data_IF_868083769189
#
_entry.id   IF_868083769189
#
_cell.length_a   1.000
_cell.length_b   1.000
_cell.length_c   1.000
_cell.angle_alpha   90.00
_cell.angle_beta   90.00
_cell.angle_gamma   90.00
#
_symmetry.space_group_name_H-M   'P 1'
#
loop_
_entity.id
_entity.type
_entity.pdbx_description
1 polymer ?
#
# COMPACT_ATOMS: atom_id res chain seq x y z
N UNK A 1 31.22 14.87 13.92
CA UNK A 1 30.03 14.55 14.54
C UNK A 1 28.92 14.80 14.17
N UNK A 2 28.83 16.58 14.57
CA UNK A 2 28.02 17.69 14.45
C UNK A 2 27.71 17.76 12.75
N UNK A 3 28.38 17.19 11.99
CA UNK A 3 27.92 17.75 10.42
C UNK A 3 27.31 16.16 10.15
N UNK A 4 27.73 15.55 10.46
CA UNK A 4 27.16 13.93 10.44
C UNK A 4 25.79 13.92 10.58
N UNK A 5 25.65 14.62 11.55
CA UNK A 5 23.81 14.67 12.76
C UNK A 5 23.25 15.42 11.52
N UNK A 6 23.96 16.77 11.26
CA UNK A 6 22.94 18.03 10.97
C UNK A 6 22.75 17.32 9.12
N UNK A 7 23.45 16.92 8.20
CA UNK A 7 22.86 15.79 6.99
C UNK A 7 22.23 14.96 7.37
N UNK A 8 21.91 13.84 8.73
CA UNK A 8 20.89 12.94 8.85
C UNK A 8 19.60 14.19 9.41
N UNK A 9 19.60 15.39 10.22
CA UNK A 9 18.30 15.65 10.45
C UNK A 9 17.64 16.30 9.20
N UNK A 10 18.65 16.64 8.44
CA UNK A 10 18.27 17.34 6.85
C UNK A 10 17.68 16.62 5.53
N UNK A 11 17.73 15.26 5.29
CA UNK A 11 17.62 14.07 5.23
C UNK A 11 16.22 13.87 5.88
N UNK A 12 15.96 13.80 7.03
CA UNK A 12 14.54 13.49 7.55
C UNK A 12 14.11 14.15 6.98
N UNK A 13 14.04 15.78 7.45
CA UNK A 13 13.40 16.90 7.36
C UNK A 13 12.69 16.88 5.74
N UNK A 14 13.70 16.58 4.57
CA UNK A 14 13.49 16.43 3.35
C UNK A 14 12.16 15.21 3.02
N UNK A 15 12.17 14.46 3.34
CA UNK A 15 11.70 12.92 3.38
C UNK A 15 10.56 13.56 3.70
N UNK A 16 10.42 13.82 5.41
CA UNK A 16 8.63 13.82 5.64
C UNK A 16 8.37 14.89 4.66
N UNK A 17 8.96 16.42 4.66
CA UNK A 17 8.14 17.03 4.03
C UNK A 17 7.83 16.48 2.08
N UNK A 18 8.96 15.98 1.83
CA UNK A 18 8.56 15.05 0.41
C UNK A 18 7.14 14.37 0.55
N UNK A 19 7.28 13.58 1.64
CA UNK A 19 5.87 12.97 1.72
C UNK A 19 4.36 13.84 1.98
N UNK A 20 4.65 14.99 2.79
CA UNK A 20 4.08 15.86 3.03
C UNK A 20 3.18 16.32 1.52
N UNK A 21 4.05 16.44 0.95
CA UNK A 21 3.19 17.17 -0.77
C UNK A 21 3.34 16.12 -1.53
N UNK A 22 3.45 14.84 -1.63
CA UNK A 22 3.15 13.83 -2.44
C UNK A 22 2.79 12.66 -2.25
N UNK A 23 2.56 12.44 -0.84
CA UNK A 23 1.83 11.34 -0.37
C UNK A 23 0.66 10.82 -1.12
N UNK A 24 0.25 10.05 -1.87
CA UNK A 24 -1.43 9.86 -2.40
C UNK A 24 -2.12 9.65 -0.77
N UNK A 25 -3.60 9.75 -1.57
CA UNK A 25 -4.55 10.03 -0.71
C UNK A 25 -5.18 8.35 0.20
N UNK A 26 -5.17 7.69 -0.89
CA UNK A 26 -5.20 6.15 -0.52
C UNK A 26 -4.08 5.09 -1.05
N UNK A 27 -4.24 3.83 -0.57
CA UNK A 27 -3.14 2.79 -1.14
C UNK A 27 -4.09 2.82 -2.95
N UNK A 28 -3.55 3.18 -4.31
CA UNK A 28 -4.43 2.58 -5.21
C UNK A 28 -3.97 1.51 -6.28
N UNK A 29 -4.91 0.43 -5.81
CA UNK A 29 -5.10 -1.08 -5.80
C UNK A 29 -6.79 -0.42 -6.85
N UNK A 30 -6.11 -1.73 -7.84
CA UNK A 30 -7.69 -2.30 -8.68
C UNK A 30 -7.76 -3.66 -8.84
N UNK A 31 -8.82 -4.14 -8.17
CA UNK A 31 -9.03 -5.41 -8.73
C UNK A 31 -9.71 -5.93 -9.96
N UNK A 32 -9.49 -6.77 -10.56
CA UNK A 32 -10.37 -6.85 -11.68
C UNK A 32 -10.27 -8.32 -11.61
N UNK A 33 -11.51 -8.29 -11.50
CA UNK A 33 -12.24 -9.90 -11.22
C UNK A 33 -12.35 -10.73 -12.73
N UNK A 34 -12.89 -9.99 -13.30
CA UNK A 34 -12.74 -10.78 -15.12
C UNK A 34 -11.72 -10.91 -15.57
N UNK A 35 -10.65 -10.39 -15.63
CA UNK A 35 -9.14 -10.89 -15.88
C UNK A 35 -8.66 -11.74 -14.74
N UNK A 36 -8.97 -11.61 -13.14
CA UNK A 36 -7.70 -12.25 -12.53
C UNK A 36 -7.08 -11.23 -12.25
N UNK A 37 -6.57 -10.10 -12.81
CA UNK A 37 -5.59 -9.44 -12.24
C UNK A 37 -5.60 -8.12 -11.56
N UNK A 38 -4.54 -7.78 -10.93
CA UNK A 38 -4.48 -6.82 -9.63
C UNK A 38 -3.22 -6.19 -10.13
N UNK A 39 -4.11 -4.76 -10.21
CA UNK A 39 -3.22 -3.43 -10.95
C UNK A 39 -2.96 -2.92 -9.60
N UNK A 40 -1.59 -2.60 -9.31
CA UNK A 40 -0.74 -1.53 -8.01
C UNK A 40 0.25 -0.59 -8.52
N UNK A 41 -0.27 0.59 -7.96
CA UNK A 41 0.33 1.90 -8.46
C UNK A 41 1.05 1.61 -7.00
N UNK A 42 2.63 1.53 -6.89
CA UNK A 42 3.43 1.49 -6.03
C UNK A 42 4.41 2.64 -5.80
N UNK A 43 4.18 3.12 -5.08
CA UNK A 43 4.87 4.63 -4.08
C UNK A 43 5.76 4.02 -3.28
N UNK A 44 6.59 4.85 -3.65
CA UNK A 44 8.40 4.40 -2.81
C UNK A 44 7.52 4.96 -1.44
N UNK A 45 7.08 6.54 -1.59
CA UNK A 45 7.30 7.34 -0.41
C UNK A 45 6.08 6.19 0.66
N UNK A 46 5.19 4.98 0.50
CA UNK A 46 4.20 4.36 1.39
C UNK A 46 5.15 3.96 2.31
N UNK A 47 6.43 3.37 2.20
CA UNK A 47 7.31 2.54 2.81
C UNK A 47 8.36 3.41 3.53
N UNK A 48 8.09 4.99 3.92
CA UNK A 48 8.96 5.42 4.62
C UNK A 48 9.33 5.09 5.58
N UNK A 49 8.26 4.26 6.64
CA UNK A 49 8.93 3.80 7.99
C UNK A 49 9.66 2.60 7.97
N UNK A 50 9.97 2.31 6.83
CA UNK A 50 11.25 1.30 6.88
C UNK A 50 12.36 2.10 6.86
N UNK A 51 13.27 1.52 7.72
CA UNK A 51 14.63 2.57 7.78
C UNK A 51 15.07 1.69 6.57
N UNK A 52 15.46 0.83 6.40
CA UNK A 52 16.46 0.12 5.06
C UNK A 52 15.58 0.43 4.38
N UNK A 53 14.35 0.60 3.65
CA UNK A 53 13.42 0.76 2.54
C UNK A 53 13.66 2.35 2.36
N UNK A 54 14.09 3.28 3.51
CA UNK A 54 14.18 4.97 3.47
C UNK A 54 15.50 5.07 2.84
N UNK A 55 16.33 4.44 3.04
CA UNK A 55 18.08 4.55 3.21
C UNK A 55 17.86 3.80 1.31
N UNK A 56 17.34 2.97 1.10
CA UNK A 56 17.39 2.37 -0.52
C UNK A 56 16.71 3.77 -1.56
N UNK A 57 15.75 4.29 -0.94
CA UNK A 57 15.15 5.10 -2.17
C UNK A 57 16.03 5.89 -1.56
N UNK A 58 17.24 6.27 -0.32
CA UNK A 58 17.40 7.54 -0.67
C UNK A 58 18.83 7.62 -1.91
N UNK A 59 18.98 6.12 -1.67
CA UNK A 59 20.11 5.86 -2.50
C UNK A 59 20.16 5.58 -3.99
N UNK A 60 18.75 5.25 -4.72
CA UNK A 60 18.28 4.76 -5.82
C UNK A 60 18.07 6.07 -6.34
N UNK A 61 17.20 7.18 -5.29
CA UNK A 61 16.54 8.22 -6.19
C UNK A 61 16.97 9.52 -5.13
N UNK A 62 18.20 10.02 -5.11
CA UNK A 62 18.77 11.05 -4.75
C UNK A 62 18.05 12.16 -4.55
N UNK A 63 17.14 12.32 -5.32
CA UNK A 63 16.01 13.70 -5.49
C UNK A 63 14.33 13.27 -5.39
N UNK A 64 14.20 12.39 -4.85
CA UNK A 64 12.34 12.35 -4.40
C UNK A 64 11.88 12.05 -5.93
N UNK A 65 12.76 11.52 -6.50
CA UNK A 65 11.90 11.58 -8.14
C UNK A 65 10.93 10.02 -8.55
N UNK A 66 10.28 9.32 -7.93
CA UNK A 66 9.02 8.88 -8.12
C UNK A 66 8.03 9.05 -7.34
N UNK A 67 7.63 10.26 -6.93
CA UNK A 67 6.35 10.52 -6.96
C UNK A 67 5.35 10.01 -7.75
N UNK A 68 5.60 9.43 -9.22
CA UNK A 68 5.17 8.41 -10.40
C UNK A 68 5.41 7.29 -9.24
N UNK A 69 4.30 6.55 -9.22
CA UNK A 69 4.31 5.38 -9.67
C UNK A 69 4.41 4.17 -9.97
N UNK A 70 5.06 3.09 -9.69
CA UNK A 70 5.22 1.78 -10.57
C UNK A 70 4.39 1.49 -10.66
N UNK A 71 3.87 1.67 -11.99
CA UNK A 71 2.54 0.80 -12.91
C UNK A 71 3.11 -0.73 -12.33
N UNK A 72 2.58 -1.84 -11.52
CA UNK A 72 2.20 -3.20 -11.78
C UNK A 72 0.98 -3.62 -11.72
N UNK A 73 1.54 -4.99 -12.59
CA UNK A 73 0.42 -5.53 -12.97
C UNK A 73 0.54 -7.26 -12.45
N UNK A 74 0.03 -7.30 -11.26
CA UNK A 74 -0.11 -8.99 -11.14
C UNK A 74 -1.18 -10.28 -11.06
N UNK A 75 -1.14 -11.39 -11.46
CA UNK A 75 -2.18 -12.42 -12.11
C UNK A 75 -2.64 -12.87 -10.30
N UNK A 76 -3.83 -13.18 -10.03
CA UNK A 76 -4.50 -13.07 -8.88
C UNK A 76 -4.71 -14.14 -8.25
N UNK A 77 -4.20 -14.96 -8.82
CA UNK A 77 -3.70 -16.75 -8.36
C UNK A 77 -2.43 -16.57 -7.71
N UNK A 78 -1.67 -16.16 -7.93
CA UNK A 78 -0.34 -15.92 -7.41
C UNK A 78 -0.05 -15.00 -5.78
N UNK A 79 -1.25 -14.54 -5.82
CA UNK A 79 -1.49 -13.69 -4.94
C UNK A 79 -1.52 -14.09 -3.57
N UNK A 80 -1.32 -14.07 -2.18
CA UNK A 80 -1.33 -14.81 -0.70
C UNK A 80 -1.21 -13.38 0.37
N UNK A 81 -2.05 -13.43 1.11
CA UNK A 81 -2.10 -12.15 2.28
C UNK A 81 -1.37 -12.77 3.17
N UNK A 82 -0.26 -11.88 3.45
CA UNK A 82 0.27 -12.19 5.17
C UNK A 82 -0.01 -11.16 6.06
N UNK A 83 -0.92 -11.57 6.81
CA UNK A 83 -1.21 -10.38 8.35
C UNK A 83 0.10 -9.95 8.95
N UNK A 84 0.55 -8.96 9.33
CA UNK A 84 1.71 -8.80 9.84
C UNK A 84 0.95 -8.03 11.42
N UNK A 85 1.25 -8.67 12.61
CA UNK A 85 0.98 -7.32 13.65
C UNK A 85 2.21 -6.89 14.57
N UNK A 86 2.16 -5.66 14.81
CA UNK A 86 3.58 -4.71 15.35
C UNK A 86 2.51 -4.55 16.53
N UNK A 87 3.28 -4.56 17.98
CA UNK A 87 2.72 -4.17 19.14
C UNK A 87 3.55 -2.66 19.27
N UNK A 88 3.39 -1.41 19.80
CA UNK A 88 3.95 -0.37 20.04
C UNK A 88 3.78 0.13 21.16
N UNK A 89 3.97 0.56 22.49
CA UNK A 89 3.74 1.39 23.51
C UNK A 89 4.77 2.76 23.43
N UNK A 90 4.07 3.55 23.55
CA UNK A 90 4.10 5.11 23.52
C UNK A 90 3.68 5.06 25.15
N UNK A 91 4.51 5.74 25.86
CA UNK A 91 4.24 6.10 26.97
C UNK A 91 3.31 5.51 27.95
N UNK A 92 3.64 4.32 28.30
CA UNK A 92 2.63 3.27 28.72
C UNK A 92 1.08 2.86 27.69
N UNK A 93 0.85 3.49 26.65
CA UNK A 93 0.10 3.02 25.78
C UNK A 93 0.30 2.05 25.20
N UNK A 94 -0.61 0.70 24.98
CA UNK A 94 -0.09 -0.36 23.83
C UNK A 94 -1.32 0.30 22.70
N UNK A 95 -0.65 0.40 21.72
CA UNK A 95 -1.71 0.49 20.40
C UNK A 95 -0.67 -0.50 18.81
N UNK A 96 -1.74 -1.75 19.28
CA UNK A 96 -1.78 -2.60 18.27
C UNK A 96 -2.52 -2.00 16.68
N UNK A 97 -1.42 -2.45 15.98
CA UNK A 97 -1.17 -1.90 14.31
C UNK A 97 -1.01 -3.81 13.62
N UNK A 98 -2.15 -3.68 13.20
CA UNK A 98 -2.41 -5.21 12.21
C UNK A 98 -2.59 -4.44 10.64
N UNK A 99 -1.48 -5.20 9.47
CA UNK A 99 -1.89 -4.76 8.49
C UNK A 99 -1.94 -5.93 7.67
N UNK A 100 -2.37 -6.02 6.12
CA UNK A 100 -2.27 -6.74 5.76
C UNK A 100 -1.43 -6.43 4.06
N UNK A 101 0.18 -7.20 3.72
CA UNK A 101 0.61 -7.40 3.06
C UNK A 101 0.51 -8.32 2.14
N UNK A 102 0.06 -8.17 0.68
CA UNK A 102 -0.06 -9.18 -0.46
C UNK A 102 1.03 -9.60 -1.14
N UNK A 103 1.62 -10.94 -1.18
CA UNK A 103 3.18 -11.33 -0.91
C UNK A 103 2.28 -11.49 -2.96
N UNK A 104 3.45 -11.76 -3.72
CA UNK A 104 3.11 -12.05 -5.00
C UNK A 104 4.17 -13.26 -4.64
N UNK A 105 3.99 -14.25 -5.40
CA UNK A 105 4.26 -15.85 -5.50
C UNK A 105 4.76 -15.81 -6.86
N UNK A 106 6.05 -16.64 -6.78
CA UNK A 106 6.05 -16.87 -8.49
C UNK A 106 5.17 -18.03 -8.46
N UNK A 107 4.92 -18.21 -10.02
CA UNK A 107 3.90 -19.25 -10.39
C UNK A 107 4.00 -20.91 -9.79
N UNK A 108 3.35 -21.51 -9.03
CA UNK A 108 3.37 -22.89 -8.67
C UNK A 108 4.27 -23.36 -7.54
N UNK A 109 4.97 -21.83 -6.65
CA UNK A 109 6.32 -21.51 -5.91
C UNK A 109 5.29 -21.44 -4.77
N UNK A 110 6.62 -21.32 -3.70
CA UNK A 110 6.50 -20.63 -2.54
C UNK A 110 7.53 -18.93 -2.39
N UNK A 111 7.82 -18.66 -3.75
CA UNK A 111 9.05 -17.54 -3.53
C UNK A 111 8.40 -16.47 -3.77
N UNK A 112 8.62 -15.70 -2.80
CA UNK A 112 7.84 -14.09 -3.20
C UNK A 112 9.12 -13.53 -4.14
N UNK A 113 8.32 -12.78 -4.86
CA UNK A 113 8.89 -12.24 -5.99
C UNK A 113 8.73 -10.48 -5.63
N UNK A 114 7.33 -10.10 -5.10
CA UNK A 114 6.76 -8.62 -4.70
C UNK A 114 6.02 -8.87 -3.61
N UNK A 115 5.61 -7.66 -2.89
CA UNK A 115 5.13 -7.79 -1.98
C UNK A 115 4.03 -5.82 -1.83
N UNK A 116 3.01 -6.00 -2.05
CA UNK A 116 2.08 -4.66 -1.77
C UNK A 116 1.32 -4.61 -0.74
N UNK A 117 1.15 -3.36 -0.10
CA UNK A 117 0.26 -2.97 1.24
C UNK A 117 -1.15 -2.93 0.59
N UNK A 118 -1.82 -4.17 1.32
CA UNK A 118 -3.40 -3.90 0.92
C UNK A 118 -4.28 -3.07 1.92
N UNK A 119 -3.72 -3.02 2.88
CA UNK A 119 -4.55 -2.02 4.20
C UNK A 119 -3.31 -1.98 5.43
N UNK A 120 -3.45 -0.98 5.67
CA UNK A 120 -3.27 -0.97 7.83
C UNK A 120 -4.44 -0.22 8.47
N UNK A 121 -4.28 -1.13 9.70
CA UNK A 121 -5.51 -0.91 10.83
C UNK A 121 -4.85 -0.30 11.67
N UNK A 122 -4.93 0.69 12.09
CA UNK A 122 -4.70 0.88 13.92
C UNK A 122 -5.83 0.79 14.93
N UNK A 123 -5.81 1.04 15.75
CA UNK A 123 -6.26 0.80 17.08
C UNK A 123 -7.89 1.93 16.87
N UNK A 124 -8.85 1.27 16.25
CA UNK A 124 -10.69 2.52 16.25
C UNK A 124 -10.52 1.80 14.78
N UNK A 125 -10.61 1.70 13.69
CA UNK A 125 -10.79 1.51 12.61
C UNK A 125 -11.67 0.05 12.74
N UNK A 126 -12.98 0.15 12.50
CA UNK A 126 -13.74 -1.26 12.86
C UNK A 126 -13.93 -2.13 11.54
N UNK A 127 -12.79 -1.86 10.98
CA UNK A 127 -12.66 -3.33 9.52
C UNK A 127 -11.53 -3.75 9.95
N UNK A 128 -11.27 -5.21 10.43
CA UNK A 128 -10.25 -5.62 10.92
C UNK A 128 -9.77 -6.17 9.42
N UNK A 129 -8.21 -6.27 9.36
CA UNK A 129 -7.40 -6.26 8.57
C UNK A 129 -8.17 -8.05 7.68
N UNK A 130 -8.54 -8.80 8.35
CA UNK A 130 -9.14 -10.08 7.76
C UNK A 130 -10.19 -10.14 7.03
N UNK A 131 -11.43 -8.91 7.91
CA UNK A 131 -12.86 -8.72 7.22
C UNK A 131 -12.28 -8.31 5.13
N UNK A 132 -11.27 -7.09 5.25
CA UNK A 132 -10.97 -6.93 3.95
C UNK A 132 -10.61 -7.96 2.63
N UNK A 133 -9.67 -9.05 3.39
CA UNK A 133 -9.30 -9.24 2.62
C UNK A 133 -9.96 -11.00 2.66
N UNK A 134 -11.02 -11.04 3.27
CA UNK A 134 -12.27 -11.89 2.76
C UNK A 134 -13.01 -10.78 1.73
N UNK A 135 -13.30 -10.11 1.92
CA UNK A 135 -13.88 -8.96 0.74
C UNK A 135 -13.38 -9.04 -0.31
N UNK A 136 -12.08 -8.78 -0.39
CA UNK A 136 -11.52 -8.89 -1.24
C UNK A 136 -11.44 -10.56 -2.41
N UNK A 137 -11.52 -11.30 -1.71
CA UNK A 137 -11.46 -13.08 -2.04
C UNK A 137 -12.49 -13.26 -2.05
N UNK A 138 -13.88 -12.68 -1.49
CA UNK A 138 -15.29 -13.22 -2.21
C UNK A 138 -15.52 -12.33 -3.59
N UNK A 139 -15.03 -11.13 -3.92
CA UNK A 139 -15.31 -9.98 -4.84
C UNK A 139 -14.49 -10.72 -6.11
N UNK A 140 -13.08 -11.12 -5.70
CA UNK A 140 -12.58 -12.36 -6.98
C UNK A 140 -12.92 -13.43 -7.40
N UNK A 141 -13.93 -13.61 -6.30
CA UNK A 141 -14.45 -15.13 -6.65
C UNK A 141 -15.84 -15.05 -6.85
N UNK A 142 -16.57 -14.11 -7.60
CA UNK A 142 -17.62 -13.43 -8.29
C UNK A 142 -18.66 -14.30 -7.02
N UNK A 143 -18.55 -13.89 -5.66
CA UNK A 143 -19.67 -14.27 -4.74
C UNK A 143 -19.83 -12.77 -3.89
N UNK A 144 -20.99 -12.59 -4.37
CA UNK A 144 -21.50 -11.01 -4.21
C UNK A 144 -22.02 -11.05 -2.78
N UNK A 145 -22.32 -12.21 -2.21
CA UNK A 145 -23.27 -12.43 -1.41
C UNK A 145 -22.75 -12.01 0.16
N UNK A 146 -21.29 -11.36 -0.20
CA UNK A 146 -20.62 -10.98 1.48
C UNK A 146 -20.21 -9.49 1.09
N UNK A 147 -20.32 -8.86 -0.45
CA UNK A 147 -19.81 -7.31 -0.26
C UNK A 147 -20.38 -6.48 0.43
N UNK A 148 -19.84 -6.16 1.22
CA UNK A 148 -20.58 -4.69 1.73
C UNK A 148 -20.11 -3.59 0.59
N UNK A 149 -21.15 -3.43 -0.25
CA UNK A 149 -20.95 -2.00 -1.48
C UNK A 149 -21.03 -0.29 -0.41
N UNK A 150 -21.23 -0.29 0.81
CA UNK A 150 -21.10 0.56 1.51
C UNK A 150 -19.64 2.05 1.05
N UNK A 151 -20.19 2.52 0.54
CA UNK A 151 -19.00 3.92 0.27
C UNK A 151 -18.46 4.60 1.39
N UNK A 152 -17.52 4.27 1.47
CA UNK A 152 -17.10 5.28 2.69
C UNK A 152 -16.79 6.35 2.65
N UNK A 153 -17.13 7.76 2.20
CA UNK A 153 -16.96 9.13 2.14
C UNK A 153 -15.76 9.38 2.55
N UNK A 154 -14.52 9.38 1.76
CA UNK A 154 -12.97 9.76 1.74
C UNK A 154 -12.73 10.96 1.60
N UNK A 155 -13.84 12.04 1.41
CA UNK A 155 -13.11 13.73 1.33
C UNK A 155 -12.41 14.17 2.95
N UNK A 156 -12.70 13.21 3.39
CA UNK A 156 -11.87 13.94 4.80
C UNK A 156 -10.26 13.14 5.11
N UNK A 157 -9.80 12.39 4.07
CA UNK A 157 -8.34 11.76 4.29
C UNK A 157 -7.31 12.73 3.38
N UNK A 158 -6.39 12.97 4.30
CA UNK A 158 -5.38 13.86 3.44
C UNK A 158 -4.72 13.28 2.53
N UNK A 159 -4.31 13.85 1.65
CA UNK A 159 -3.12 13.50 0.33
C UNK A 159 -3.40 14.01 -1.15
N UNK A 160 -2.69 13.59 -2.20
CA UNK A 160 -3.06 14.09 -3.33
C UNK A 160 -3.95 12.55 -4.24
N UNK A 161 -4.78 13.19 -4.96
CA UNK A 161 -5.82 11.83 -5.17
C UNK A 161 -4.64 11.25 -6.47
N UNK A 162 -4.86 10.09 -6.50
CA UNK A 162 -4.40 9.23 -7.65
C UNK A 162 -5.26 9.14 -9.05
N UNK A 163 -4.22 9.58 -10.06
CA UNK A 163 -4.68 9.72 -11.32
C UNK A 163 -3.52 8.41 -11.59
N UNK A 164 -4.61 7.83 -12.29
CA UNK A 164 -4.75 6.53 -13.16
C UNK A 164 -4.16 6.51 -14.71
N UNK A 165 -2.80 6.00 -15.17
CA UNK A 165 -2.60 6.28 -17.14
C UNK A 165 -3.65 5.80 -17.29
N UNK A 166 -3.81 6.25 -18.63
CA UNK A 166 -4.69 5.93 -19.44
C UNK A 166 -5.25 4.47 -19.84
N UNK A 167 -3.97 3.54 -19.81
CA UNK A 167 -3.73 2.62 -20.22
C UNK A 167 -4.30 1.62 -18.91
N UNK A 168 -3.80 1.32 -17.88
CA UNK A 168 -4.33 1.02 -16.44
C UNK A 168 -5.82 1.27 -16.29
N UNK A 169 -5.95 2.57 -16.73
CA UNK A 169 -7.37 3.42 -16.30
C UNK A 169 -8.07 2.38 -17.31
N UNK A 170 -8.19 2.19 -18.06
CA UNK A 170 -9.13 1.55 -19.54
C UNK A 170 -9.09 -0.29 -18.70
N UNK A 171 -7.65 -0.66 -18.64
CA UNK A 171 -7.80 -2.21 -18.23
C UNK A 171 -7.86 -2.81 -17.33
N UNK A 172 -8.29 -1.52 -16.10
CA UNK A 172 -8.36 -2.18 -14.77
C UNK A 172 -9.92 -1.68 -14.57
N UNK A 173 -10.38 -0.75 -15.05
CA UNK A 173 -12.31 -0.17 -15.03
C UNK A 173 -13.14 -1.06 -15.19
N UNK A 174 -12.79 -2.01 -15.75
CA UNK A 174 -13.77 -3.43 -15.95
C UNK A 174 -14.44 -4.05 -16.06
N UNK A 175 -15.00 -4.33 -14.49
CA UNK A 175 -15.69 -5.38 -13.71
C UNK A 175 -17.16 -4.96 -13.64
N UNK A 176 -17.63 -5.24 -15.05
CA UNK A 176 -19.09 -5.50 -14.84
C UNK A 176 -19.62 -6.88 -14.31
#
# INVERSE_FOLDING_TARGET
>A
MALVTFIALLIISLTAFNYFLFAPKDYPLRFNRKTGKVYVYDYVNLHVWHLAETLTALFKFPFFLPTRPVEKVFDWQDIQAVETYYMTSIKGVNKTTRSIYCVVCAPGTTQIVDRFMLSITGDGLSATPYRQWVWVCSYMSFNDTQLDNTLVNRDNFWGRPVVWSDKFAKESARSK
#
